data_IF_878299336537
#
_entry.id   IF_878299336537
#
_cell.length_a   1.000
_cell.length_b   1.000
_cell.length_c   1.000
_cell.angle_alpha   90.00
_cell.angle_beta   90.00
_cell.angle_gamma   90.00
#
_symmetry.space_group_name_H-M   'P 1'
#
loop_
_entity.id
_entity.type
_entity.pdbx_description
1 polymer ?
#
# COMPACT_ATOMS: atom_id res chain seq x y z
N UNK A 1 23.15 -3.00 1.84
CA UNK A 1 22.87 -2.03 2.97
C UNK A 1 22.87 -3.19 4.17
N UNK A 2 23.14 -1.97 5.49
CA UNK A 2 23.22 -2.53 6.66
C UNK A 2 21.77 -2.79 6.78
N UNK A 3 21.13 -3.08 8.24
CA UNK A 3 20.23 -3.53 8.74
C UNK A 3 19.53 -1.66 9.02
N UNK A 4 20.63 -1.44 10.02
CA UNK A 4 20.29 0.84 9.86
C UNK A 4 20.02 1.01 8.64
N UNK A 5 20.12 0.54 7.82
CA UNK A 5 19.70 1.22 6.09
C UNK A 5 17.68 1.36 5.95
N UNK A 6 17.69 0.04 6.65
CA UNK A 6 16.31 -0.26 6.17
C UNK A 6 15.31 0.16 7.29
N UNK A 7 15.27 0.54 8.40
CA UNK A 7 15.26 1.31 9.46
C UNK A 7 14.85 2.65 9.16
N UNK A 8 15.95 3.53 8.74
CA UNK A 8 16.26 4.64 8.04
C UNK A 8 15.14 4.97 7.45
N UNK A 9 15.15 4.32 6.24
CA UNK A 9 14.56 4.18 4.76
C UNK A 9 12.82 4.32 5.28
N UNK A 10 12.78 3.33 6.07
CA UNK A 10 11.64 2.89 6.86
C UNK A 10 10.62 3.89 7.59
N UNK A 11 11.48 4.76 8.34
CA UNK A 11 11.37 6.13 9.30
C UNK A 11 11.15 7.06 8.00
N UNK A 12 12.10 7.38 6.77
CA UNK A 12 11.83 8.47 5.95
C UNK A 12 10.43 8.42 5.39
N UNK A 13 9.86 7.36 4.42
CA UNK A 13 8.93 7.15 4.30
C UNK A 13 7.68 7.52 4.85
N UNK A 14 7.48 7.86 6.03
CA UNK A 14 6.31 7.78 7.05
C UNK A 14 7.14 9.04 7.64
N UNK A 15 7.95 10.33 7.41
CA UNK A 15 8.20 11.51 7.68
C UNK A 15 6.76 12.48 8.12
N UNK A 16 7.39 13.39 9.05
CA UNK A 16 6.14 14.24 9.35
C UNK A 16 6.01 15.03 8.29
N UNK A 17 4.43 15.28 7.74
CA UNK A 17 4.17 16.49 6.98
C UNK A 17 4.09 15.82 5.40
N UNK A 18 3.91 13.97 5.37
CA UNK A 18 4.22 13.67 3.79
C UNK A 18 3.65 12.34 3.58
N UNK A 19 3.15 12.08 2.59
CA UNK A 19 2.77 10.58 2.48
C UNK A 19 3.53 9.87 1.10
N UNK A 20 3.17 9.09 0.72
CA UNK A 20 3.61 8.18 -0.37
C UNK A 20 2.40 8.16 -1.71
N UNK A 21 3.31 8.80 -3.01
CA UNK A 21 2.28 8.77 -4.01
C UNK A 21 2.51 7.26 -4.74
N UNK A 22 0.68 6.49 -4.95
CA UNK A 22 0.96 5.70 -5.39
C UNK A 22 1.13 5.85 -6.69
N UNK A 23 1.74 5.77 -7.37
CA UNK A 23 2.10 5.71 -8.76
C UNK A 23 2.00 4.55 -9.98
N UNK A 24 1.27 3.45 -9.30
CA UNK A 24 2.09 1.90 -9.99
C UNK A 24 0.95 1.27 -10.38
N UNK A 25 -0.10 1.99 -11.11
CA UNK A 25 -1.05 1.25 -11.25
C UNK A 25 -0.25 0.76 -12.80
N UNK A 26 -1.60 -0.83 -12.74
CA UNK A 26 -0.47 -1.89 -13.93
C UNK A 26 -1.30 -1.11 -15.26
N UNK A 27 -0.78 -1.56 -16.26
CA UNK A 27 -1.00 -1.50 -17.80
C UNK A 27 -2.62 -1.51 -17.97
N UNK A 28 -3.31 -2.38 -17.54
CA UNK A 28 -4.78 -2.78 -17.31
C UNK A 28 -5.75 -1.51 -16.29
N UNK A 29 -4.91 -1.09 -15.52
CA UNK A 29 -5.24 -0.10 -14.59
C UNK A 29 -5.29 1.52 -14.86
N UNK A 30 -4.29 1.61 -15.73
CA UNK A 30 -4.27 2.85 -15.71
C UNK A 30 -5.49 2.73 -17.77
N UNK A 31 -4.86 1.74 -18.27
CA UNK A 31 -5.96 1.75 -19.70
C UNK A 31 -7.52 2.14 -19.15
N UNK A 32 -8.52 1.65 -18.11
CA UNK A 32 -9.53 2.45 -17.61
C UNK A 32 -9.36 4.13 -17.32
N UNK A 33 -8.25 4.22 -16.41
CA UNK A 33 -8.23 5.48 -16.16
C UNK A 33 -8.15 6.58 -17.76
N UNK A 34 -7.57 6.20 -18.63
CA UNK A 34 -7.30 7.12 -20.12
C UNK A 34 -8.45 6.97 -20.84
N UNK A 35 -9.47 5.67 -20.88
CA UNK A 35 -10.48 5.72 -21.11
C UNK A 35 -11.57 6.63 -20.87
N UNK A 36 -11.71 7.20 -19.18
CA UNK A 36 -12.54 8.02 -18.92
C UNK A 36 -12.15 9.49 -19.43
N UNK A 37 -10.97 9.12 -19.73
CA UNK A 37 -10.54 10.87 -20.78
C UNK A 37 -10.18 10.86 -21.94
N UNK A 38 -10.62 9.97 -22.96
CA UNK A 38 -10.47 9.27 -24.30
C UNK A 38 -9.12 9.52 -25.04
N UNK A 39 -8.15 8.87 -23.91
CA UNK A 39 -6.47 9.29 -24.08
C UNK A 39 -5.98 7.08 -24.43
N UNK A 40 -5.24 7.27 -25.64
CA UNK A 40 -5.00 5.82 -25.98
C UNK A 40 -3.99 5.46 -25.28
N UNK A 41 -4.50 4.04 -24.75
CA UNK A 41 -3.47 4.02 -23.63
C UNK A 41 -1.92 2.98 -24.10
N UNK A 42 -1.49 3.92 -24.95
CA UNK A 42 0.39 4.10 -25.54
C UNK A 42 1.44 3.74 -24.24
N UNK A 43 2.41 3.22 -24.58
CA UNK A 43 3.63 3.34 -23.43
C UNK A 43 3.98 5.02 -23.04
N UNK A 44 4.03 5.42 -24.45
CA UNK A 44 4.38 7.11 -24.01
C UNK A 44 3.03 7.68 -23.54
N UNK A 45 2.03 7.52 -23.60
CA UNK A 45 0.97 8.31 -22.80
C UNK A 45 1.49 7.55 -21.90
N UNK A 46 1.63 6.45 -21.15
CA UNK A 46 1.94 6.15 -19.78
C UNK A 46 2.82 7.32 -19.30
N UNK A 47 3.89 6.94 -19.97
CA UNK A 47 4.97 7.72 -19.66
C UNK A 47 4.83 9.23 -19.09
N UNK A 48 4.27 10.02 -20.22
CA UNK A 48 3.76 11.53 -20.17
C UNK A 48 3.04 11.42 -18.90
N UNK A 49 2.23 10.69 -18.22
CA UNK A 49 1.16 10.25 -17.33
C UNK A 49 2.06 10.74 -16.23
N UNK A 50 3.07 9.91 -16.00
CA UNK A 50 4.15 9.77 -14.99
C UNK A 50 4.92 10.93 -14.87
N UNK A 51 5.57 11.45 -16.09
CA UNK A 51 6.65 12.60 -15.99
C UNK A 51 5.87 13.79 -15.53
N UNK A 52 4.56 13.63 -16.08
CA UNK A 52 3.69 14.71 -15.34
C UNK A 52 3.72 15.16 -13.87
N UNK A 53 3.30 13.63 -13.12
CA UNK A 53 3.34 13.58 -11.78
C UNK A 53 4.75 14.03 -11.04
N UNK A 54 5.65 13.60 -11.42
CA UNK A 54 7.11 13.63 -11.00
C UNK A 54 7.46 15.09 -11.08
N UNK A 55 7.18 15.06 -12.38
CA UNK A 55 7.78 17.12 -12.31
C UNK A 55 7.24 18.07 -12.03
N UNK A 56 6.58 17.84 -10.99
CA UNK A 56 5.64 18.89 -10.38
C UNK A 56 6.19 19.79 -9.26
N UNK A 57 5.94 20.67 -8.70
CA UNK A 57 7.46 21.44 -8.74
C UNK A 57 6.83 21.62 -6.99
N UNK A 58 7.33 20.95 -6.02
CA UNK A 58 7.72 21.24 -4.45
C UNK A 58 6.61 19.54 -4.05
N UNK A 59 6.56 18.73 -5.33
CA UNK A 59 6.62 17.01 -4.95
C UNK A 59 7.32 16.75 -3.63
N UNK A 60 8.39 17.14 -3.47
CA UNK A 60 9.14 16.20 -2.24
C UNK A 60 9.09 17.01 -0.94
N UNK A 61 8.42 17.95 -1.23
CA UNK A 61 7.63 19.01 0.41
C UNK A 61 6.75 17.71 1.11
N UNK A 62 5.87 17.38 0.25
CA UNK A 62 4.46 16.43 0.88
C UNK A 62 4.70 15.16 0.68
N UNK A 63 5.52 14.59 -0.68
CA UNK A 63 5.60 13.01 -0.65
C UNK A 63 6.90 12.70 -0.29
N UNK A 64 7.14 11.95 0.49
CA UNK A 64 8.40 10.68 1.35
C UNK A 64 8.49 9.79 0.44
N UNK A 65 7.82 8.97 -0.90
CA UNK A 65 8.12 8.11 -1.68
C UNK A 65 7.11 8.07 -2.42
N UNK A 66 7.47 7.59 -3.74
CA UNK A 66 6.61 6.67 -4.93
C UNK A 66 6.76 5.35 -5.31
N UNK A 67 5.70 4.85 -5.44
CA UNK A 67 5.83 3.70 -5.71
C UNK A 67 5.47 3.34 -6.93
N UNK A 68 6.62 3.10 -7.90
CA UNK A 68 6.06 2.39 -9.39
C UNK A 68 5.30 1.53 -10.09
N UNK A 69 5.44 0.85 -11.04
CA UNK A 69 4.99 0.34 -11.89
C UNK A 69 6.48 -0.43 -12.52
N UNK A 70 6.79 -1.84 -12.75
CA UNK A 70 8.20 -2.17 -13.47
C UNK A 70 8.58 -1.24 -14.49
N UNK A 71 7.57 -1.10 -15.63
CA UNK A 71 8.02 -0.23 -16.47
C UNK A 71 8.60 0.82 -16.45
N UNK A 72 8.11 2.01 -15.47
CA UNK A 72 7.71 3.20 -15.11
C UNK A 72 9.41 3.27 -14.46
N UNK A 73 9.71 2.49 -13.90
CA UNK A 73 10.90 2.21 -12.81
C UNK A 73 12.04 2.32 -13.67
N UNK A 74 11.85 1.92 -15.41
CA UNK A 74 13.08 1.81 -16.18
C UNK A 74 12.69 2.70 -17.13
N UNK A 75 11.70 3.63 -16.82
CA UNK A 75 11.40 5.08 -17.91
C UNK A 75 12.27 6.01 -17.48
N UNK A 76 11.87 7.46 -18.40
CA UNK A 76 12.73 8.61 -18.33
C UNK A 76 11.85 9.58 -18.52
N UNK A 77 12.04 10.59 -18.14
CA UNK A 77 11.69 11.93 -18.35
C UNK A 77 12.10 12.27 -19.69
N UNK A 78 11.30 13.71 -19.99
CA UNK A 78 11.22 13.93 -21.48
C UNK A 78 13.02 14.74 -21.64
N UNK A 79 13.34 14.94 -20.48
CA UNK A 79 15.06 15.41 -20.67
C UNK A 79 16.33 14.41 -20.73
N UNK A 80 15.39 13.03 -20.74
CA UNK A 80 16.44 11.75 -20.77
C UNK A 80 16.95 11.77 -19.12
N UNK A 81 16.80 11.85 -18.06
CA UNK A 81 16.33 12.09 -17.04
C UNK A 81 15.82 10.61 -16.26
N UNK A 82 15.98 9.82 -15.90
CA UNK A 82 15.66 8.56 -15.23
C UNK A 82 14.64 8.97 -14.27
N UNK A 83 13.18 8.44 -14.34
CA UNK A 83 12.11 8.54 -13.13
C UNK A 83 12.57 8.50 -11.50
N UNK A 84 13.61 7.31 -11.62
CA UNK A 84 14.55 7.22 -10.48
C UNK A 84 15.51 8.46 -10.07
N UNK A 85 16.08 8.65 -10.77
CA UNK A 85 17.08 10.14 -10.72
C UNK A 85 16.31 11.15 -9.96
N UNK A 86 14.93 11.82 -11.34
CA UNK A 86 14.11 12.75 -10.92
C UNK A 86 13.44 12.48 -9.83
N UNK A 87 13.27 11.61 -8.72
CA UNK A 87 12.53 11.83 -7.83
C UNK A 87 13.40 11.53 -6.84
N UNK A 88 14.76 11.10 -6.49
CA UNK A 88 15.90 11.12 -5.78
C UNK A 88 16.46 12.64 -5.50
N UNK A 89 16.62 13.11 -6.41
CA UNK A 89 16.61 15.04 -6.67
C UNK A 89 15.75 15.46 -6.17
N UNK A 90 14.54 15.19 -5.66
CA UNK A 90 13.44 15.67 -5.20
C UNK A 90 13.47 15.25 -3.71
N UNK A 91 14.54 14.53 -3.66
CA UNK A 91 14.57 13.45 -1.77
C UNK A 91 13.12 12.96 -1.74
N UNK A 92 12.65 12.21 -3.06
CA UNK A 92 11.58 11.41 -3.15
C UNK A 92 12.51 9.90 -2.92
N UNK A 93 11.77 8.90 -2.28
CA UNK A 93 12.54 7.49 -1.98
C UNK A 93 11.35 6.71 -3.38
N UNK A 94 12.06 6.32 -4.33
CA UNK A 94 11.78 5.45 -5.36
C UNK A 94 11.17 4.13 -4.82
N UNK A 95 10.11 3.79 -5.08
CA UNK A 95 9.93 2.33 -4.77
C UNK A 95 8.77 1.45 -5.64
N UNK A 96 8.79 0.18 -5.29
CA UNK A 96 8.11 -1.04 -6.77
C UNK A 96 7.24 -1.35 -5.76
N UNK A 97 6.50 -1.86 -6.89
CA UNK A 97 5.46 -2.58 -6.91
C UNK A 97 5.56 -4.12 -7.78
N UNK A 98 6.30 -5.17 -6.70
CA UNK A 98 6.39 -6.80 -7.48
C UNK A 98 5.69 -7.58 -7.45
N UNK A 99 4.22 -7.11 -6.67
CA UNK A 99 3.31 -8.35 -6.86
C UNK A 99 2.90 -8.76 -8.93
N UNK A 100 2.52 -10.08 -9.16
CA UNK A 100 1.93 -9.93 -10.14
C UNK A 100 0.30 -10.05 -10.05
N UNK A 101 -0.49 -9.71 -9.23
CA UNK A 101 -1.62 -9.24 -8.90
C UNK A 101 -2.55 -10.37 -8.52
N UNK A 102 -3.84 -9.99 -7.98
CA UNK A 102 -4.56 -11.08 -7.36
C UNK A 102 -5.32 -11.57 -8.48
N UNK A 103 -5.71 -13.33 -8.25
CA UNK A 103 -6.15 -14.39 -8.87
C UNK A 103 -7.09 -15.03 -8.51
N UNK A 104 -7.95 -16.12 -9.10
CA UNK A 104 -8.90 -16.74 -7.92
C UNK A 104 -8.16 -17.75 -7.30
N UNK A 105 -8.47 -17.70 -6.11
CA UNK A 105 -8.53 -18.62 -4.87
C UNK A 105 -9.08 -19.91 -5.31
N UNK A 106 -8.22 -20.82 -5.56
CA UNK A 106 -8.29 -22.26 -5.85
C UNK A 106 -9.63 -22.85 -5.10
N UNK A 107 -11.28 -23.57 -5.51
CA UNK A 107 -11.73 -23.92 -3.82
C UNK A 107 -12.30 -22.96 -3.21
N UNK A 108 -12.26 -21.63 -3.60
CA UNK A 108 -12.45 -20.22 -3.15
C UNK A 108 -13.36 -19.46 -3.58
N UNK A 109 -14.32 -19.92 -3.56
CA UNK A 109 -15.41 -18.81 -5.18
C UNK A 109 -15.47 -17.44 -4.43
N UNK A 110 -14.85 -16.54 -5.31
CA UNK A 110 -14.95 -15.07 -5.24
C UNK A 110 -13.74 -14.64 -4.29
N UNK A 111 -13.25 -15.27 -3.73
CA UNK A 111 -12.02 -14.85 -2.86
C UNK A 111 -10.94 -15.12 -4.02
N UNK A 112 -9.44 -13.79 -3.67
CA UNK A 112 -8.48 -14.09 -4.34
C UNK A 112 -7.22 -14.21 -3.45
N UNK A 113 -6.49 -14.74 -4.04
CA UNK A 113 -4.94 -15.08 -3.65
C UNK A 113 -3.97 -14.39 -4.64
N UNK A 114 -2.99 -13.13 -4.17
CA UNK A 114 -2.32 -12.61 -4.75
C UNK A 114 -0.89 -13.38 -4.63
N UNK A 115 -0.86 -13.22 -6.31
CA UNK A 115 0.69 -14.08 -6.14
C UNK A 115 2.10 -13.21 -6.90
N UNK A 116 3.06 -13.52 -7.45
CA UNK A 116 4.18 -13.20 -7.62
C UNK A 116 5.72 -13.03 -7.20
N UNK A 117 5.32 -14.55 -6.14
CA UNK A 117 6.55 -14.92 -5.27
C UNK A 117 8.21 -15.68 -6.10
N UNK A 118 7.10 -16.04 -7.06
CA UNK A 118 7.99 -16.63 -8.52
C UNK A 118 9.36 -16.12 -8.85
N UNK A 119 10.24 -16.41 -8.58
CA UNK A 119 11.86 -15.42 -9.10
C UNK A 119 11.56 -13.81 -8.26
N UNK A 120 10.97 -13.43 -7.35
CA UNK A 120 11.04 -12.39 -6.72
C UNK A 120 12.18 -11.57 -5.88
N UNK A 121 13.14 -12.96 -5.23
CA UNK A 121 14.69 -12.66 -4.77
C UNK A 121 14.85 -12.02 -5.72
N UNK A 122 15.59 -12.84 -7.10
CA UNK A 122 15.94 -12.04 -8.43
C UNK A 122 15.40 -10.54 -8.87
N UNK A 123 14.60 -10.56 -9.01
CA UNK A 123 13.54 -9.36 -9.54
C UNK A 123 13.79 -8.04 -8.43
N UNK A 124 14.10 -8.40 -6.71
CA UNK A 124 14.26 -7.56 -5.72
C UNK A 124 15.57 -7.01 -6.21
N UNK A 125 16.75 -8.00 -5.93
CA UNK A 125 17.85 -8.04 -6.23
C UNK A 125 18.14 -6.69 -7.64
N UNK A 126 17.40 -7.18 -8.96
CA UNK A 126 17.59 -6.05 -9.77
C UNK A 126 17.10 -4.80 -9.51
N UNK A 127 15.73 -4.79 -8.91
CA UNK A 127 15.58 -3.11 -8.51
C UNK A 127 16.02 -2.64 -7.72
N UNK A 128 16.51 -2.75 -6.65
CA UNK A 128 18.08 -2.66 -6.00
C UNK A 128 19.01 -1.53 -6.98
N UNK A 129 19.19 -2.55 -7.74
CA UNK A 129 20.17 -2.07 -8.42
C UNK A 129 19.51 -0.86 -9.51
N UNK A 130 18.75 -0.63 -9.84
CA UNK A 130 18.00 0.32 -10.47
C UNK A 130 17.61 1.59 -9.62
N UNK A 131 18.10 1.28 -8.60
CA UNK A 131 17.80 2.57 -7.48
C UNK A 131 16.45 2.15 -6.47
N UNK A 132 15.75 1.28 -6.46
CA UNK A 132 14.50 1.35 -5.74
C UNK A 132 15.42 0.90 -4.30
N UNK A 133 14.36 1.49 -3.26
CA UNK A 133 14.16 1.78 -1.58
C UNK A 133 13.32 0.81 -0.92
N UNK A 134 12.01 0.33 -1.56
CA UNK A 134 11.27 0.01 -0.86
C UNK A 134 10.42 -0.50 -1.88
N UNK A 135 9.68 -1.43 -1.47
CA UNK A 135 8.98 -2.57 -2.46
C UNK A 135 7.14 -2.41 -2.01
N UNK A 136 6.34 -2.46 -2.76
CA UNK A 136 4.71 -2.90 -2.39
C UNK A 136 4.65 -4.35 -2.69
N UNK A 137 3.55 -4.91 -2.19
CA UNK A 137 2.68 -5.74 -2.66
C UNK A 137 0.96 -5.85 -1.96
N UNK A 138 0.01 -5.86 -2.37
CA UNK A 138 -1.38 -5.69 -2.45
C UNK A 138 -1.95 -7.24 -2.10
N UNK A 139 -2.71 -7.20 -1.17
CA UNK A 139 -3.61 -8.78 -1.16
C UNK A 139 -4.79 -7.76 -0.87
N UNK A 140 -5.92 -8.81 -1.31
CA UNK A 140 -7.13 -8.00 -1.46
C UNK A 140 -8.11 -9.05 -0.47
N UNK A 141 -8.82 -8.75 -0.02
CA UNK A 141 -9.69 -9.48 1.61
C UNK A 141 -10.83 -9.07 0.49
N UNK A 142 -12.15 -9.64 0.07
CA UNK A 142 -13.58 -9.01 -0.32
C UNK A 142 -14.19 -9.63 0.83
N UNK A 143 -15.32 -9.09 1.67
CA UNK A 143 -16.62 -9.24 2.43
C UNK A 143 -17.97 -9.44 1.65
N UNK A 144 -18.23 -11.12 1.88
CA UNK A 144 -19.03 -11.38 1.10
C UNK A 144 -20.15 -12.33 2.20
N UNK A 145 -21.07 -12.97 1.75
CA UNK A 145 -22.05 -13.69 2.82
C UNK A 145 -21.14 -14.99 3.87
N UNK A 146 -20.45 -15.22 3.10
CA UNK A 146 -19.66 -16.49 3.76
C UNK A 146 -18.05 -15.94 3.53
N UNK A 147 -17.48 -14.82 2.94
CA UNK A 147 -16.17 -14.40 2.92
C UNK A 147 -15.82 -13.15 3.55
N UNK A 148 -14.45 -13.20 4.26
CA UNK A 148 -13.51 -14.10 3.98
C UNK A 148 -13.70 -15.08 4.59
N UNK A 149 -13.00 -16.40 3.70
CA UNK A 149 -12.82 -17.46 4.50
C UNK A 149 -10.75 -17.80 5.11
N UNK A 150 -10.91 -18.85 6.09
CA UNK A 150 -9.75 -18.31 6.96
C UNK A 150 -8.68 -19.35 5.85
N UNK A 151 -9.16 -19.76 4.72
CA UNK A 151 -8.37 -19.71 3.44
C UNK A 151 -7.28 -18.96 2.81
N UNK A 152 -8.52 -17.92 2.63
CA UNK A 152 -8.46 -16.50 2.12
C UNK A 152 -7.25 -15.85 2.62
N UNK A 153 -7.84 -16.03 3.99
CA UNK A 153 -6.73 -14.92 5.23
C UNK A 153 -5.30 -15.30 5.30
N UNK A 154 -5.31 -16.79 5.42
CA UNK A 154 -4.33 -17.74 5.43
C UNK A 154 -2.78 -17.47 4.29
N UNK A 155 -3.50 -17.59 3.32
CA UNK A 155 -2.96 -17.80 1.48
C UNK A 155 -2.62 -16.44 1.76
N UNK A 156 -3.38 -15.31 1.79
CA UNK A 156 -2.72 -13.58 1.30
C UNK A 156 -1.65 -13.45 2.74
N UNK A 157 -2.32 -13.63 3.84
CA UNK A 157 -1.03 -13.41 4.84
C UNK A 157 0.05 -14.09 4.58
N UNK A 158 0.21 -15.53 4.18
CA UNK A 158 1.43 -16.69 3.73
C UNK A 158 2.42 -15.75 2.80
N UNK A 159 1.67 -14.81 1.99
CA UNK A 159 2.21 -14.55 0.77
C UNK A 159 2.88 -13.12 1.06
N UNK A 160 2.18 -12.68 1.88
CA UNK A 160 2.90 -11.27 2.59
C UNK A 160 4.16 -11.22 3.24
N UNK A 161 3.71 -12.25 3.96
CA UNK A 161 4.65 -12.33 4.86
C UNK A 161 6.43 -13.05 4.15
N UNK A 162 6.14 -13.79 3.05
CA UNK A 162 7.23 -14.14 2.45
C UNK A 162 7.86 -13.26 1.40
N UNK A 163 6.73 -11.97 1.07
CA UNK A 163 7.41 -11.01 0.13
C UNK A 163 8.38 -10.07 1.23
N UNK A 164 7.62 -9.93 2.26
CA UNK A 164 8.11 -8.75 2.91
C UNK A 164 9.72 -9.52 3.79
N UNK A 165 9.88 -10.50 4.03
CA UNK A 165 11.13 -11.21 4.27
C UNK A 165 12.33 -10.95 3.09
N UNK A 166 12.06 -11.77 1.70
CA UNK A 166 12.37 -11.65 0.41
C UNK A 166 12.91 -10.54 0.22
N UNK A 167 12.23 -8.98 0.56
CA UNK A 167 12.09 -7.86 0.35
C UNK A 167 13.23 -7.31 1.44
N UNK A 168 13.12 -7.66 2.30
CA UNK A 168 14.50 -7.29 3.48
C UNK A 168 15.70 -7.47 3.22
N UNK A 169 15.50 -8.79 2.87
CA UNK A 169 16.74 -9.89 2.48
C UNK A 169 17.63 -9.01 1.09
N UNK A 170 17.20 -8.37 0.41
CA UNK A 170 17.16 -7.75 -0.89
C UNK A 170 17.97 -6.26 -0.71
N UNK A 171 17.77 -6.24 0.30
CA UNK A 171 17.59 -4.73 1.08
C UNK A 171 16.73 -3.98 0.78
N UNK A 172 15.31 -3.70 0.80
CA UNK A 172 14.08 -3.05 0.59
C UNK A 172 12.82 -2.86 1.29
N UNK A 173 12.44 -1.77 1.67
CA UNK A 173 11.77 -2.17 2.69
C UNK A 173 10.45 -2.53 2.40
N UNK A 174 9.78 -3.47 3.00
CA UNK A 174 7.83 -4.00 2.35
C UNK A 174 7.28 -2.96 2.49
N UNK A 175 6.36 -2.47 2.15
CA UNK A 175 5.25 -2.43 2.29
C UNK A 175 4.04 -3.28 2.28
N UNK A 176 3.67 -3.59 3.75
CA UNK A 176 2.49 -4.48 3.47
C UNK A 176 1.26 -3.88 3.52
N UNK A 177 0.13 -4.57 2.13
CA UNK A 177 -1.00 -3.90 2.05
C UNK A 177 -1.89 -5.37 2.28
N UNK A 178 -2.72 -5.60 2.70
CA UNK A 178 -3.16 -6.40 3.38
C UNK A 178 -4.96 -5.52 2.77
N UNK A 179 -5.19 -4.91 1.80
CA UNK A 179 -6.61 -4.39 1.72
C UNK A 179 -7.88 -5.10 1.26
N UNK A 180 -8.48 -4.37 2.85
CA UNK A 180 -9.95 -5.52 3.02
C UNK A 180 -10.72 -4.53 2.24
N UNK A 181 -11.92 -4.90 1.20
CA UNK A 181 -12.38 -4.00 0.07
C UNK A 181 -13.70 -3.51 0.62
N UNK A 182 -13.79 -2.37 0.19
CA UNK A 182 -15.03 -1.48 0.43
C UNK A 182 -16.40 -1.86 -0.24
N UNK A 183 -15.97 -2.97 -1.74
CA UNK A 183 -17.18 -2.86 -2.47
C UNK A 183 -18.79 -3.15 -2.26
N UNK A 184 -18.77 -4.00 -1.18
CA UNK A 184 -20.21 -4.72 -0.40
C UNK A 184 -20.88 -4.07 0.11
N UNK A 185 -21.80 -4.35 0.34
CA UNK A 185 -22.71 -4.35 1.90
C UNK A 185 -22.47 -4.12 3.20
N UNK A 186 -21.47 -4.48 3.59
CA UNK A 186 -21.37 -4.78 4.88
C UNK A 186 -21.22 -3.28 5.40
N UNK A 187 -21.48 -3.79 6.95
CA UNK A 187 -21.34 -3.00 7.98
C UNK A 187 -20.25 -2.48 8.13
N UNK A 188 -20.19 -1.70 8.85
CA UNK A 188 -18.51 -0.79 9.74
C UNK A 188 -18.11 -1.67 10.72
N UNK A 189 -19.28 -2.50 11.58
CA UNK A 189 -18.77 -3.82 12.35
C UNK A 189 -18.40 -5.00 11.84
N UNK A 190 -18.98 -5.41 10.78
CA UNK A 190 -18.23 -6.53 9.67
C UNK A 190 -16.70 -6.17 9.09
N UNK A 191 -16.96 -5.03 8.98
CA UNK A 191 -15.40 -4.30 8.60
C UNK A 191 -14.48 -4.27 9.20
N UNK A 192 -14.75 -4.03 10.54
CA UNK A 192 -13.99 -3.96 11.58
C UNK A 192 -13.41 -5.38 11.78
N UNK A 193 -14.37 -6.27 11.73
CA UNK A 193 -13.93 -7.78 12.42
C UNK A 193 -13.37 -8.83 11.59
N UNK A 194 -13.50 -8.07 10.03
CA UNK A 194 -12.84 -8.36 9.39
C UNK A 194 -11.17 -8.19 9.18
N UNK A 195 -10.89 -6.92 9.14
CA UNK A 195 -10.29 -6.30 9.59
C UNK A 195 -8.65 -6.37 10.33
N UNK A 196 -9.33 -6.92 11.36
CA UNK A 196 -8.53 -7.27 13.06
C UNK A 196 -8.23 -8.64 13.03
N UNK A 197 -9.26 -9.65 12.24
CA UNK A 197 -8.58 -10.57 11.85
C UNK A 197 -7.32 -10.61 10.89
N UNK A 198 -7.63 -10.31 9.63
CA UNK A 198 -6.75 -10.30 8.85
C UNK A 198 -5.68 -9.57 9.31
N UNK A 199 -5.08 -8.44 9.85
CA UNK A 199 -4.31 -7.98 10.17
C UNK A 199 -3.49 -8.93 11.68
N UNK A 200 -4.20 -9.42 12.42
CA UNK A 200 -3.77 -10.29 13.23
C UNK A 200 -2.93 -12.07 12.52
N UNK A 201 -3.73 -12.11 11.45
CA UNK A 201 -3.19 -13.05 10.72
C UNK A 201 -1.61 -12.51 9.98
N UNK A 202 -1.78 -11.93 9.21
CA UNK A 202 -0.65 -11.37 8.96
C UNK A 202 0.50 -10.61 9.21
N UNK A 203 0.32 -10.24 10.87
CA UNK A 203 1.30 -10.10 11.88
C UNK A 203 2.38 -11.41 12.62
N UNK A 204 0.94 -12.12 12.37
CA UNK A 204 1.48 -13.97 12.71
C UNK A 204 2.23 -14.44 12.30
N UNK A 205 1.85 -14.18 10.23
CA UNK A 205 2.74 -14.65 9.22
C UNK A 205 4.26 -13.83 9.48
N UNK A 206 3.81 -12.94 9.57
CA UNK A 206 5.22 -11.79 9.53
C UNK A 206 6.22 -12.38 10.86
N UNK A 207 6.05 -12.80 11.58
CA UNK A 207 6.59 -13.40 12.68
C UNK A 207 7.30 -14.49 12.60
N UNK A 208 6.35 -15.54 12.25
CA UNK A 208 6.92 -16.81 11.44
C UNK A 208 7.79 -17.06 10.49
N UNK A 209 7.88 -15.63 9.46
CA UNK A 209 8.78 -15.55 8.42
C UNK A 209 10.26 -14.38 9.10
N UNK A 210 10.12 -14.15 10.44
CA UNK A 210 11.26 -13.72 10.96
C UNK A 210 11.57 -12.02 10.36
N UNK A 211 9.88 -11.66 9.25
CA UNK A 211 10.49 -9.76 9.33
C UNK A 211 10.62 -9.39 10.46
N UNK A 212 11.44 -8.17 10.52
CA UNK A 212 11.97 -7.51 11.11
C UNK A 212 10.50 -6.30 11.12
N UNK A 213 10.40 -5.67 11.83
CA UNK A 213 8.69 -4.78 12.14
C UNK A 213 9.11 -3.35 11.86
N UNK A 214 10.42 -2.81 12.07
CA UNK A 214 11.27 -1.71 12.60
C UNK A 214 10.98 -0.97 10.75
N UNK A 215 11.58 -2.12 9.76
CA UNK A 215 11.96 -2.39 8.88
C UNK A 215 11.18 -2.49 7.75
N UNK A 216 9.41 -2.38 8.21
CA UNK A 216 8.46 -2.37 7.42
C UNK A 216 7.33 -0.90 7.58
N UNK A 217 6.53 -0.83 6.72
CA UNK A 217 5.35 -0.33 6.40
C UNK A 217 4.09 -0.56 6.28
N UNK A 218 3.17 -0.72 7.26
CA UNK A 218 1.89 -1.31 6.88
C UNK A 218 1.21 -0.01 5.63
N UNK A 219 0.40 -0.82 5.13
CA UNK A 219 -0.53 -0.21 4.25
C UNK A 219 -2.05 -0.96 4.02
N UNK A 220 -2.71 -0.76 4.91
CA UNK A 220 -4.40 -0.77 5.47
C UNK A 220 -5.42 -0.06 4.67
N UNK A 221 -6.60 -0.94 4.66
CA UNK A 221 -8.35 -0.12 4.68
C UNK A 221 -8.19 0.83 5.80
N UNK A 222 -9.15 1.83 5.72
CA UNK A 222 -9.84 2.22 7.05
C UNK A 222 -10.62 1.35 7.34
N UNK A 223 -11.39 1.19 8.65
CA UNK A 223 -12.56 0.59 8.76
C UNK A 223 -13.63 1.24 8.28
N UNK A 224 -14.29 1.03 7.72
CA UNK A 224 -15.60 1.82 6.65
C UNK A 224 -16.66 0.85 6.91
N UNK A 225 -18.07 1.51 6.59
CA UNK A 225 -19.20 0.79 5.97
C UNK A 225 -18.72 0.64 4.32
N UNK A 226 -19.41 -0.64 3.81
CA UNK A 226 -19.26 -1.17 2.53
C UNK A 226 -19.90 -0.03 1.73
N UNK A 227 -19.64 0.28 0.35
CA UNK A 227 -19.68 1.78 -0.53
C UNK A 227 -21.41 1.11 -1.03
N UNK A 228 -21.93 -0.18 -0.23
CA UNK A 228 -23.44 -0.51 -0.66
C UNK A 228 -24.40 -0.61 0.56
N UNK A 229 -23.55 -0.19 1.61
CA UNK A 229 -24.59 -0.25 3.16
C UNK A 229 -25.40 0.66 2.76
N UNK A 230 -26.64 0.38 3.59
CA UNK A 230 -27.66 1.81 3.33
C UNK A 230 -27.17 2.94 4.94
N UNK A 231 -26.36 2.38 5.70
CA UNK A 231 -25.81 3.30 6.86
C UNK A 231 -24.28 3.03 6.66
N UNK A 232 -24.05 4.36 5.94
CA UNK A 232 -22.97 4.92 6.32
C UNK A 232 -21.93 5.51 7.38
N UNK A 233 -21.21 4.75 8.24
CA UNK A 233 -20.60 5.25 9.45
C UNK A 233 -19.81 6.83 9.22
N UNK A 234 -20.21 7.56 10.26
CA UNK A 234 -19.73 9.31 10.49
C UNK A 234 -18.15 8.91 10.50
N UNK A 235 -17.57 10.09 10.12
CA UNK A 235 -16.10 10.32 10.08
C UNK A 235 -15.46 10.12 11.23
N UNK A 236 -15.86 10.32 12.51
CA UNK A 236 -15.70 10.11 13.99
C UNK A 236 -15.65 8.37 14.04
N UNK A 237 -16.78 8.13 13.56
CA UNK A 237 -17.19 6.89 13.71
C UNK A 237 -16.01 5.77 13.31
N UNK A 238 -15.53 6.13 11.89
CA UNK A 238 -14.46 5.71 11.58
C UNK A 238 -12.72 5.47 11.38
N UNK A 239 -12.55 6.94 12.24
CA UNK A 239 -11.70 7.53 12.89
C UNK A 239 -11.55 6.20 14.10
N UNK A 240 -12.22 6.59 15.12
CA UNK A 240 -12.33 5.58 16.52
C UNK A 240 -12.46 4.05 16.08
N UNK A 241 -13.17 3.49 15.34
CA UNK A 241 -12.78 1.97 15.13
C UNK A 241 -11.22 1.28 14.29
N UNK A 242 -11.17 2.25 13.16
CA UNK A 242 -9.78 2.23 12.62
C UNK A 242 -8.77 2.25 13.71
N UNK A 243 -8.52 3.00 14.56
CA UNK A 243 -7.55 3.20 15.40
C UNK A 243 -7.55 2.05 16.58
N UNK A 244 -8.73 1.88 17.06
CA UNK A 244 -8.64 0.98 17.49
C UNK A 244 -8.45 -0.82 17.52
N UNK A 245 -9.07 -1.03 16.18
CA UNK A 245 -8.46 -2.16 15.31
C UNK A 245 -6.48 -2.09 14.91
N UNK A 246 -6.38 -1.42 14.76
CA UNK A 246 -4.75 -0.78 14.80
C UNK A 246 -3.89 -0.81 16.29
N UNK A 247 -4.68 -0.60 17.05
CA UNK A 247 -4.03 -0.77 18.57
C UNK A 247 -4.05 -2.61 18.98
N UNK A 248 -4.90 -3.25 18.58
CA UNK A 248 -5.31 -4.20 18.84
C UNK A 248 -4.05 -5.15 18.01
N UNK A 249 -4.13 -5.19 17.10
CA UNK A 249 -3.41 -6.11 16.11
C UNK A 249 -1.94 -5.31 15.29
N UNK A 250 -1.80 -4.22 15.40
CA UNK A 250 -0.48 -4.02 15.12
C UNK A 250 0.59 -3.49 16.25
N UNK A 251 1.57 -4.12 15.87
CA UNK A 251 2.89 -4.14 16.68
C UNK A 251 3.27 -2.55 16.86
N UNK A 252 3.49 -2.32 18.04
CA UNK A 252 4.12 -0.86 17.90
C UNK A 252 5.48 0.07 17.46
N UNK A 253 6.52 -1.83 17.09
CA UNK A 253 7.60 -1.73 16.17
C UNK A 253 7.56 -1.35 14.93
N UNK A 254 6.54 -1.74 14.30
CA UNK A 254 5.97 -1.07 12.68
C UNK A 254 6.25 0.24 12.83
N UNK A 255 7.24 0.88 11.46
CA UNK A 255 7.47 2.26 11.59
C UNK A 255 6.93 3.25 11.46
N UNK A 256 5.44 2.65 10.83
CA UNK A 256 4.67 3.57 10.72
C UNK A 256 3.53 3.20 9.66
N UNK A 257 2.24 3.36 9.25
CA UNK A 257 0.95 3.79 8.72
C UNK A 257 0.49 4.10 7.69
N UNK A 258 0.34 4.15 6.32
CA UNK A 258 0.00 4.79 5.47
C UNK A 258 -1.11 4.30 4.67
N UNK A 259 -2.61 4.39 5.07
CA UNK A 259 -3.46 4.17 4.56
C UNK A 259 -4.04 4.52 2.69
N UNK A 260 -4.48 3.44 2.42
CA UNK A 260 -4.63 3.71 1.09
C UNK A 260 -6.28 3.80 1.11
N UNK A 261 -6.59 4.92 0.12
CA UNK A 261 -7.91 5.38 -0.44
C UNK A 261 -9.12 4.33 -0.53
N UNK A 262 -8.78 3.10 -1.42
CA UNK A 262 -9.88 2.08 -1.55
C UNK A 262 -11.16 2.09 -1.96
N UNK A 263 -10.91 3.38 -2.38
CA UNK A 263 -12.05 4.11 -3.24
C UNK A 263 -13.26 5.00 -2.78
N UNK A 264 -13.28 5.62 -1.89
CA UNK A 264 -13.29 6.61 -0.77
C UNK A 264 -12.84 8.10 -1.97
N UNK A 265 -13.88 9.26 -1.84
CA UNK A 265 -13.70 10.33 -2.65
C UNK A 265 -12.42 10.83 -1.81
N UNK A 266 -11.58 11.94 -2.35
CA UNK A 266 -10.08 12.68 -1.86
C UNK A 266 -10.70 13.40 -1.14
N UNK A 267 -11.65 13.87 -0.60
CA UNK A 267 -12.38 14.65 0.62
C UNK A 267 -12.46 13.55 1.62
N UNK A 268 -13.09 12.81 1.64
CA UNK A 268 -13.98 11.85 2.60
C UNK A 268 -12.58 11.12 3.26
N UNK A 269 -11.19 10.52 2.39
CA UNK A 269 -10.24 9.78 2.80
C UNK A 269 -9.59 10.91 3.70
N UNK A 270 -9.57 12.08 3.07
CA UNK A 270 -8.46 12.80 3.63
C UNK A 270 -9.49 13.33 5.02
N UNK A 271 -10.94 13.13 5.06
CA UNK A 271 -11.55 13.61 6.03
C UNK A 271 -10.84 12.66 7.42
N UNK A 272 -11.04 11.12 7.16
CA UNK A 272 -11.15 10.24 7.95
C UNK A 272 -9.46 10.34 8.78
N UNK A 273 -8.57 10.45 8.29
CA UNK A 273 -7.02 10.45 8.11
C UNK A 273 -6.66 11.79 8.99
N UNK A 274 -7.81 12.81 8.67
CA UNK A 274 -7.40 13.72 9.60
C UNK A 274 -7.62 13.66 11.06
N UNK A 275 -9.13 12.93 11.17
CA UNK A 275 -9.92 13.09 12.50
C UNK A 275 -8.98 12.11 13.12
N UNK A 276 -8.10 10.99 12.48
CA UNK A 276 -7.88 10.14 13.74
C UNK A 276 -6.56 10.68 14.04
N UNK A 277 -5.98 11.40 12.87
CA UNK A 277 -4.50 12.50 13.49
C UNK A 277 -4.94 13.54 14.75
N UNK A 278 -5.98 14.34 14.82
CA UNK A 278 -6.54 15.17 15.61
C UNK A 278 -7.03 14.10 16.91
N UNK A 279 -7.95 13.17 16.76
CA UNK A 279 -8.43 12.42 17.90
C UNK A 279 -7.56 12.13 18.80
N UNK A 280 -6.39 11.08 18.07
CA UNK A 280 -5.39 10.37 19.06
C UNK A 280 -4.58 11.18 18.90
N UNK A 281 -4.14 11.99 18.93
CA UNK A 281 -2.93 13.21 18.81
C UNK A 281 -1.84 12.59 20.18
N UNK A 282 -0.52 12.03 19.41
CA UNK A 282 0.05 11.63 20.95
C UNK A 282 -0.27 10.75 21.70
N UNK A 283 -1.27 9.91 21.11
CA UNK A 283 -1.29 8.44 21.52
C UNK A 283 -1.48 7.28 20.82
N UNK A 284 -1.18 7.17 19.50
CA UNK A 284 -0.50 6.27 18.83
C UNK A 284 1.02 6.06 18.93
N UNK A 285 1.61 4.63 18.59
CA UNK A 285 3.07 4.36 18.82
C UNK A 285 3.35 4.59 17.09
N UNK A 286 2.56 4.85 16.37
CA UNK A 286 2.73 5.42 14.91
C UNK A 286 2.38 6.53 14.46
N UNK A 287 3.57 7.08 13.66
CA UNK A 287 2.69 8.34 12.53
C UNK A 287 1.55 7.55 11.81
N UNK A 288 0.36 8.35 10.94
CA UNK A 288 -0.31 8.10 10.51
C UNK A 288 -0.29 8.60 9.38
N UNK A 289 -0.26 8.33 8.53
CA UNK A 289 0.06 8.71 6.96
C UNK A 289 -0.89 8.56 5.85
N UNK A 290 -0.43 8.89 4.28
CA UNK A 290 -1.18 8.23 2.96
C UNK A 290 -0.08 7.57 2.47
N UNK A 291 -1.47 6.76 1.14
CA UNK A 291 -0.33 6.37 0.23
C UNK A 291 -1.69 6.08 -1.13
N UNK A 292 -2.19 7.35 -1.65
CA UNK A 292 -2.77 7.42 -2.07
C UNK A 292 -2.36 7.89 -3.89
N UNK A 293 -3.34 7.75 -4.81
CA UNK A 293 -2.90 7.30 -6.13
C UNK A 293 -3.76 8.39 -6.82
N UNK A 294 -4.42 9.15 -6.39
CA UNK A 294 -4.86 10.41 -6.83
C UNK A 294 -5.21 11.55 -5.38
#
# INVERSE_FOLDING_TARGET
>A
MSANDLAAIAKAMVAPGKGILAADESTGTIAKRFEGISVENTEENRRAYRDLLFQTRGLGDHISGVILYDETLRQKSADGTTFVNLLTQNRILPGIKVDAGAKDLALCPGEKVTEGLDNLPKRCAEYVKLGARFAKWRAVIDIGRDMPSATCIAANAHALARYAAICQEAGLVPIVEPEVLMDGDHTIERCEEVTEWTLNAVYEALYMNRVVLEHSVLKPSMVISGKKCAKQAPVDEVAARTVRVLKRSVPAAVAGIVFLSGGQSDELATAHLNSMNVQFKGNLPWPLSFSYGR
#
